data_IF_940478227412
#
_entry.id   IF_940478227412
#
_cell.length_a   1.000
_cell.length_b   1.000
_cell.length_c   1.000
_cell.angle_alpha   90.00
_cell.angle_beta   90.00
_cell.angle_gamma   90.00
#
_symmetry.space_group_name_H-M   'P 1'
#
loop_
_entity.id
_entity.type
_entity.pdbx_description
1 polymer ?
#
# COMPACT_ATOMS: atom_id res chain seq x y z
N UNK A 1 -5.09 2.35 -24.33
CA UNK A 1 -5.22 3.84 -23.62
C UNK A 1 -5.78 3.25 -21.99
N UNK A 2 -4.89 2.75 -20.58
CA UNK A 2 -5.15 1.81 -19.43
C UNK A 2 -6.20 3.47 -19.20
N UNK A 3 -7.56 2.64 -18.98
CA UNK A 3 -8.50 3.79 -18.21
C UNK A 3 -7.90 3.76 -16.66
N UNK A 4 -7.01 4.53 -16.46
CA UNK A 4 -7.13 5.00 -14.21
C UNK A 4 -8.41 4.94 -14.33
N UNK A 5 -9.07 4.30 -13.71
CA UNK A 5 -10.38 3.88 -12.49
C UNK A 5 -9.75 4.34 -11.51
N UNK A 6 -9.95 5.83 -11.06
CA UNK A 6 -9.41 6.36 -9.87
C UNK A 6 -10.04 5.71 -9.01
N UNK A 7 -9.83 5.01 -7.54
CA UNK A 7 -9.97 4.22 -6.34
C UNK A 7 -11.14 5.39 -6.42
N UNK A 8 -12.02 4.89 -5.32
CA UNK A 8 -13.27 6.26 -5.26
C UNK A 8 -12.62 6.43 -3.75
N UNK A 9 -12.90 7.59 -3.28
CA UNK A 9 -12.89 8.33 -2.11
C UNK A 9 -13.26 7.34 -0.58
N UNK A 10 -13.69 6.71 -0.62
CA UNK A 10 -13.85 5.98 0.51
C UNK A 10 -12.81 4.50 0.68
N UNK A 11 -12.40 3.95 -0.61
CA UNK A 11 -11.36 3.32 -0.36
C UNK A 11 -9.71 3.94 -0.40
N UNK A 12 -9.80 5.55 -0.69
CA UNK A 12 -8.73 6.24 -0.04
C UNK A 12 -8.96 6.32 1.18
N UNK A 13 -9.83 6.74 1.88
CA UNK A 13 -9.80 7.13 2.93
C UNK A 13 -9.76 5.81 4.00
N UNK A 14 -9.72 4.67 3.40
CA UNK A 14 -9.87 3.37 4.28
C UNK A 14 -7.90 3.36 4.10
N UNK A 15 -7.45 3.52 3.27
CA UNK A 15 -5.99 3.39 3.21
C UNK A 15 -5.10 4.11 3.93
N UNK A 16 -6.03 5.64 3.86
CA UNK A 16 -5.11 6.90 4.85
C UNK A 16 -4.89 6.81 6.04
N UNK A 17 -6.33 5.98 6.12
CA UNK A 17 -6.65 5.34 8.41
C UNK A 17 -5.21 4.09 8.89
N UNK A 18 -4.80 3.52 7.43
CA UNK A 18 -3.93 2.34 7.73
C UNK A 18 -1.96 2.44 7.48
N UNK A 19 -1.84 3.78 6.80
CA UNK A 19 -0.53 4.24 6.69
C UNK A 19 -0.25 5.21 8.12
N UNK A 20 0.19 4.93 9.01
CA UNK A 20 -0.26 5.06 10.47
C UNK A 20 1.10 4.56 10.93
N UNK A 21 2.17 5.10 11.38
CA UNK A 21 3.37 4.25 12.36
C UNK A 21 2.91 3.64 13.38
N UNK A 22 3.61 2.18 13.36
CA UNK A 22 3.29 1.34 14.86
C UNK A 22 4.22 0.88 15.34
N UNK A 23 3.49 0.36 16.79
CA UNK A 23 4.60 0.11 17.47
C UNK A 23 4.63 -1.64 17.38
N UNK A 24 3.48 -2.36 17.06
CA UNK A 24 3.07 -3.40 16.55
C UNK A 24 2.85 -4.50 15.22
N UNK A 25 3.73 -3.97 13.96
CA UNK A 25 4.01 -3.89 12.92
C UNK A 25 3.14 -4.76 12.29
N UNK A 26 3.59 -5.90 12.58
CA UNK A 26 3.30 -7.43 12.19
C UNK A 26 1.75 -7.27 11.93
N UNK A 27 1.07 -6.90 13.28
CA UNK A 27 -0.28 -7.34 13.87
C UNK A 27 -1.40 -6.10 12.65
N UNK A 28 -0.43 -5.16 13.29
CA UNK A 28 -1.21 -4.23 12.26
C UNK A 28 -1.73 -3.88 10.77
N UNK A 29 -0.61 -4.19 10.34
CA UNK A 29 -0.39 -4.19 8.87
C UNK A 29 -1.29 -5.76 8.18
N UNK A 30 -0.94 -6.78 9.28
CA UNK A 30 -2.10 -7.87 9.12
C UNK A 30 -3.49 -7.51 8.45
N UNK A 31 -3.57 -6.47 9.71
CA UNK A 31 -5.10 -6.15 10.00
C UNK A 31 -5.46 -5.44 8.91
N UNK A 32 -4.44 -4.83 8.01
CA UNK A 32 -4.49 -3.70 7.04
C UNK A 32 -5.04 -4.37 5.88
N UNK A 33 -3.91 -5.50 5.54
CA UNK A 33 -4.32 -6.77 4.72
C UNK A 33 -5.42 -6.89 4.67
N UNK A 34 -6.06 -7.43 5.67
CA UNK A 34 -7.46 -8.05 5.78
C UNK A 34 -8.40 -7.14 5.62
N UNK A 35 -8.35 -5.88 5.96
CA UNK A 35 -9.28 -4.93 5.74
C UNK A 35 -9.16 -4.70 4.02
N UNK A 36 -8.51 -4.60 3.04
CA UNK A 36 -7.88 -4.79 1.67
C UNK A 36 -8.70 -5.76 1.00
N UNK A 37 -8.47 -7.32 1.77
CA UNK A 37 -9.13 -8.31 1.39
C UNK A 37 -10.76 -8.18 1.46
N UNK A 38 -11.42 -7.78 2.60
CA UNK A 38 -13.02 -7.16 2.95
C UNK A 38 -13.48 -6.54 2.02
N UNK A 39 -12.72 -5.52 1.18
CA UNK A 39 -13.37 -4.62 0.45
C UNK A 39 -13.11 -4.96 -1.08
N UNK A 40 -12.05 -5.87 -1.20
CA UNK A 40 -11.91 -6.63 -2.56
C UNK A 40 -13.29 -7.51 -2.65
N UNK A 41 -13.48 -8.33 -1.39
CA UNK A 41 -14.79 -9.15 -1.33
C UNK A 41 -16.04 -8.95 -2.33
N UNK A 42 -16.03 -7.07 -1.19
CA UNK A 42 -17.53 -6.65 -1.58
C UNK A 42 -17.61 -5.06 -2.28
N UNK A 43 -16.55 -4.79 -3.19
CA UNK A 43 -16.66 -3.93 -4.13
C UNK A 43 -17.27 -4.63 -5.30
N UNK A 44 -17.99 -3.84 -6.13
CA UNK A 44 -18.76 -4.00 -7.37
C UNK A 44 -18.03 -2.96 -8.23
N UNK A 45 -16.68 -2.39 -8.17
CA UNK A 45 -16.20 -1.39 -8.78
C UNK A 45 -15.02 -1.83 -8.87
N UNK A 46 -14.60 -2.30 -9.97
CA UNK A 46 -12.97 -2.52 -10.48
C UNK A 46 -11.62 -1.57 -10.07
N UNK A 47 -12.21 -0.33 -10.03
CA UNK A 47 -10.94 0.52 -9.53
C UNK A 47 -11.09 0.55 -8.05
N UNK A 48 -11.66 0.22 -7.05
CA UNK A 48 -11.45 -0.45 -6.01
C UNK A 48 -10.95 -1.25 -5.17
N UNK A 49 -11.03 -2.44 -6.41
CA UNK A 49 -10.87 -3.73 -6.36
C UNK A 49 -9.35 -3.67 -6.74
N UNK A 50 -8.87 -2.95 -7.62
CA UNK A 50 -7.10 -2.92 -8.06
C UNK A 50 -6.54 -2.22 -7.05
N UNK A 51 -7.18 -0.98 -6.87
CA UNK A 51 -6.40 -0.44 -5.77
C UNK A 51 -6.05 -1.11 -4.51
N UNK A 52 -7.50 -2.06 -4.53
CA UNK A 52 -7.06 -2.61 -2.94
C UNK A 52 -5.83 -3.64 -2.92
N UNK A 53 -5.68 -4.62 -4.35
CA UNK A 53 -4.84 -5.26 -4.50
C UNK A 53 -3.60 -5.09 -4.27
N UNK A 54 -3.25 -3.46 -4.71
CA UNK A 54 -1.96 -2.89 -4.77
C UNK A 54 -1.77 -2.76 -3.80
N UNK A 55 -2.30 -1.98 -2.34
CA UNK A 55 -2.41 -1.56 -1.36
C UNK A 55 -2.09 -2.84 -0.34
N UNK A 56 -2.79 -3.75 -0.64
CA UNK A 56 -2.43 -5.09 0.30
C UNK A 56 -1.24 -5.52 0.46
N UNK A 57 -0.71 -5.76 -1.25
CA UNK A 57 0.35 -5.99 -1.59
C UNK A 57 1.45 -4.88 -0.54
N UNK A 58 1.48 -4.02 -0.85
CA UNK A 58 1.87 -2.71 0.17
C UNK A 58 1.88 -3.10 1.88
N UNK A 59 0.97 -3.94 2.10
CA UNK A 59 0.99 -3.88 3.75
C UNK A 59 1.69 -4.99 4.05
N UNK A 60 1.51 -6.19 3.35
CA UNK A 60 2.06 -7.45 3.39
C UNK A 60 3.52 -7.55 3.55
N UNK A 61 4.00 -6.36 2.54
CA UNK A 61 5.40 -5.50 2.38
C UNK A 61 6.25 -5.17 3.46
N UNK A 62 5.10 -4.67 4.37
CA UNK A 62 5.71 -3.92 5.81
C UNK A 62 5.35 -4.58 7.06
N UNK A 63 4.60 -5.71 6.75
CA UNK A 63 4.70 -6.34 7.96
C UNK A 63 5.63 -7.56 7.66
N UNK A 64 6.73 -7.67 7.05
CA UNK A 64 7.78 -8.85 6.87
C UNK A 64 8.81 -7.63 6.74
N UNK A 65 8.93 -6.86 6.40
CA UNK A 65 10.74 -5.94 6.40
C UNK A 65 10.81 -5.54 7.94
N UNK A 66 12.51 -5.58 7.56
CA UNK A 66 13.04 -5.28 8.89
C UNK A 66 12.60 -3.57 9.35
N UNK A 67 13.06 -3.49 11.01
CA UNK A 67 12.56 -2.36 11.23
C UNK A 67 13.03 -1.13 10.63
N UNK A 68 14.09 -0.83 10.26
CA UNK A 68 14.81 0.31 9.14
C UNK A 68 14.74 0.32 7.72
N UNK A 69 14.19 -0.93 7.45
CA UNK A 69 13.63 -1.09 5.92
C UNK A 69 11.98 -0.61 5.97
N UNK A 70 11.29 -1.17 6.97
CA UNK A 70 9.97 -0.44 6.97
C UNK A 70 9.96 0.89 7.05
N UNK A 71 10.52 1.15 8.17
CA UNK A 71 10.17 2.98 8.30
C UNK A 71 10.58 3.65 6.36
N UNK A 72 11.67 3.55 5.92
CA UNK A 72 12.00 4.11 4.75
C UNK A 72 10.54 4.11 4.05
N UNK A 73 9.91 2.43 3.83
CA UNK A 73 9.12 1.78 3.01
C UNK A 73 7.84 2.62 3.42
N UNK A 74 7.58 3.01 4.63
CA UNK A 74 6.29 3.47 5.07
C UNK A 74 6.61 4.84 4.88
N UNK A 75 7.69 5.33 4.37
CA UNK A 75 7.82 6.70 3.90
C UNK A 75 7.65 6.69 2.62
N UNK A 76 8.17 6.01 1.73
CA UNK A 76 7.75 6.29 0.57
C UNK A 76 6.40 5.96 -0.15
N UNK A 77 5.70 4.89 0.68
CA UNK A 77 4.74 4.44 0.30
C UNK A 77 3.55 5.62 0.35
N UNK A 78 3.69 6.68 1.92
CA UNK A 78 2.42 8.30 2.25
C UNK A 78 3.24 8.89 0.90
N UNK A 79 4.14 8.70 0.65
CA UNK A 79 4.34 10.04 -0.89
C UNK A 79 3.63 9.28 -1.98
N UNK A 80 3.75 8.21 -2.29
CA UNK A 80 3.04 7.18 -3.48
C UNK A 80 0.98 7.83 -2.85
N UNK A 81 0.84 7.63 -1.68
CA UNK A 81 -0.42 7.58 -1.40
C UNK A 81 -1.09 9.04 -1.62
N UNK A 82 -0.02 10.24 -1.43
CA UNK A 82 -0.24 11.42 -1.41
C UNK A 82 -0.05 12.08 -2.78
N UNK A 83 0.40 11.26 -3.63
CA UNK A 83 0.30 11.59 -5.31
C UNK A 83 -0.54 11.02 -5.99
N UNK A 84 -1.29 10.48 -5.70
CA UNK A 84 -2.15 8.86 -5.89
C UNK A 84 -1.66 8.05 -7.07
N UNK A 85 -0.40 7.91 -6.52
CA UNK A 85 0.50 6.78 -7.33
C UNK A 85 -0.06 5.47 -6.60
N UNK A 86 0.76 4.30 -7.43
CA UNK A 86 0.18 3.23 -7.30
C UNK A 86 1.81 2.86 -6.36
N UNK A 87 1.36 2.12 -5.04
CA UNK A 87 2.33 1.84 -4.10
C UNK A 87 3.85 0.16 -4.88
N UNK A 88 3.01 -0.32 -5.69
CA UNK A 88 4.08 -1.30 -6.03
C UNK A 88 5.54 -0.87 -6.91
N UNK A 89 5.23 0.26 -7.49
CA UNK A 89 6.81 0.64 -7.92
C UNK A 89 7.53 0.54 -6.51
N UNK A 90 7.48 1.40 -5.45
CA UNK A 90 7.80 1.38 -3.83
C UNK A 90 8.21 0.51 -3.28
N UNK A 91 7.60 -0.78 -3.85
CA UNK A 91 7.96 -2.45 -3.08
C UNK A 91 9.18 -2.71 -3.99
N UNK A 92 9.75 -2.13 -5.11
CA UNK A 92 11.25 -2.69 -5.17
C UNK A 92 11.97 -2.55 -4.95
N UNK A 93 12.76 -3.54 -5.08
CA UNK A 93 14.12 -3.36 -3.63
C UNK A 93 14.98 -1.80 -4.74
N UNK A 94 15.63 -1.04 -4.09
CA UNK A 94 16.22 0.03 -4.60
C UNK A 94 17.67 -0.75 -5.44
N UNK A 95 17.27 -0.90 -6.74
CA UNK A 95 18.53 -1.44 -7.37
C UNK A 95 19.74 -0.62 -6.88
N UNK A 96 20.68 -1.27 -6.78
CA UNK A 96 21.85 -0.43 -6.50
C UNK A 96 22.46 0.05 -7.43
N UNK A 97 22.61 1.48 -6.95
CA UNK A 97 23.26 2.88 -8.08
C UNK A 97 24.59 2.30 -8.64
N UNK A 98 24.99 1.69 -9.84
CA UNK A 98 26.17 1.30 -9.54
C UNK A 98 26.69 2.80 -10.07
N UNK A 99 27.52 3.02 -8.63
CA UNK A 99 27.90 3.89 -8.52
C UNK A 99 29.40 4.44 -9.53
N UNK A 100 29.44 4.52 -10.85
CA UNK A 100 30.70 4.84 -11.51
C UNK A 100 31.92 5.96 -10.77
#
# INVERSE_FOLDING_TARGET
MSVQYKASNRARRVVASLLVPTETPFKDYLKAADYCTAIMLYTDRPADYEYMVQWRAAFAALMVAGPDERRRLLKRLREDFKQGHSPLPSLQPETPTASN
#
